data_IF_373443261538
#
_entry.id   IF_373443261538
#
_cell.length_a   1.000
_cell.length_b   1.000
_cell.length_c   1.000
_cell.angle_alpha   90.00
_cell.angle_beta   90.00
_cell.angle_gamma   90.00
#
_symmetry.space_group_name_H-M   'P 1'
#
loop_
_entity.id
_entity.type
_entity.pdbx_description
1 polymer ?
#
# COMPACT_ATOMS: atom_id res chain seq x y z
N UNK A 1 1.38 -12.41 7.43
CA UNK A 1 0.21 -11.65 7.17
C UNK A 1 -0.99 -11.63 8.27
N UNK A 2 -1.52 -12.67 8.05
CA UNK A 2 -2.78 -12.88 8.90
C UNK A 2 -3.12 -12.57 10.85
N UNK A 3 -1.65 -12.90 11.02
CA UNK A 3 -1.36 -12.32 12.53
C UNK A 3 -1.66 -10.87 12.89
N UNK A 4 -0.99 -10.04 11.18
CA UNK A 4 -1.22 -8.40 11.49
C UNK A 4 -2.31 -7.65 11.51
N UNK A 5 -3.30 -8.69 11.13
CA UNK A 5 -4.77 -8.23 10.93
C UNK A 5 -5.39 -8.42 12.15
N UNK A 6 -4.95 -8.60 13.43
CA UNK A 6 -5.14 -8.56 14.72
C UNK A 6 -4.88 -7.19 15.71
N UNK A 7 -3.84 -6.50 14.70
CA UNK A 7 -3.39 -5.05 15.25
C UNK A 7 -4.16 -4.03 14.72
N UNK A 8 -5.90 -3.74 15.43
CA UNK A 8 -6.47 -2.96 14.91
C UNK A 8 -5.87 -1.45 15.57
N UNK A 9 -4.97 -1.22 16.39
CA UNK A 9 -4.54 -0.23 16.50
C UNK A 9 -3.24 0.48 15.63
N UNK A 10 -2.80 -0.38 14.99
CA UNK A 10 -1.35 -0.20 14.34
C UNK A 10 -1.80 0.87 13.19
N UNK A 11 -0.71 2.07 13.78
CA UNK A 11 -0.77 3.43 12.80
C UNK A 11 0.39 3.46 11.57
N UNK A 12 1.30 2.87 11.95
CA UNK A 12 2.62 3.01 11.34
C UNK A 12 3.27 1.69 10.76
N UNK A 13 2.95 1.04 9.62
CA UNK A 13 3.63 -0.42 9.11
C UNK A 13 4.98 0.07 7.76
N UNK A 14 5.83 -0.88 8.25
CA UNK A 14 7.02 -1.09 7.07
C UNK A 14 6.89 -2.51 6.95
N UNK A 15 6.86 -2.82 6.01
CA UNK A 15 6.95 -4.46 5.28
C UNK A 15 7.99 -4.61 4.68
N UNK A 16 8.35 -5.34 4.46
CA UNK A 16 9.21 -5.73 3.31
C UNK A 16 9.67 -7.34 3.48
N UNK A 17 10.05 -7.82 1.94
CA UNK A 17 10.92 -8.89 1.87
C UNK A 17 10.87 -9.85 0.78
N UNK A 18 11.54 -10.75 0.27
CA UNK A 18 11.84 -11.31 -1.36
C UNK A 18 10.51 -12.64 -1.21
N UNK A 19 8.87 -11.80 -1.22
CA UNK A 19 7.82 -12.45 -1.70
C UNK A 19 6.76 -11.86 -1.39
N UNK A 20 6.69 -10.71 -0.79
CA UNK A 20 5.50 -9.67 -0.45
C UNK A 20 4.99 -9.25 -1.69
N UNK A 21 3.51 -9.95 -2.00
CA UNK A 21 2.82 -9.99 -3.28
C UNK A 21 1.68 -9.03 -2.88
N UNK A 22 0.85 -8.56 -4.45
CA UNK A 22 -0.60 -7.89 -3.57
C UNK A 22 -1.52 -8.98 -2.67
N UNK A 23 -1.38 -10.16 -2.95
CA UNK A 23 -2.19 -10.85 -1.86
C UNK A 23 -1.68 -10.43 0.03
N UNK A 24 -0.37 -9.74 0.19
CA UNK A 24 -0.31 -9.79 1.33
C UNK A 24 -0.61 -8.14 1.63
N UNK A 25 -0.77 -7.60 0.75
CA UNK A 25 -1.59 -6.00 0.61
C UNK A 25 -2.85 -6.04 1.05
N UNK A 26 -3.67 -7.09 0.50
CA UNK A 26 -5.25 -7.82 1.12
C UNK A 26 -5.13 -7.87 2.15
N UNK A 27 -3.95 -8.24 3.45
CA UNK A 27 -4.20 -8.05 4.40
C UNK A 27 -4.19 -7.31 5.54
N UNK A 28 -3.34 -6.55 4.74
CA UNK A 28 -2.90 -5.08 5.32
C UNK A 28 -3.58 -4.00 5.18
N UNK A 29 -4.56 -3.91 4.31
CA UNK A 29 -5.57 -3.31 3.95
C UNK A 29 -6.94 -3.27 4.78
N UNK A 30 -6.82 -4.68 5.92
CA UNK A 30 -7.23 -4.79 6.97
C UNK A 30 -7.50 -4.24 8.55
N UNK A 31 -6.35 -2.85 8.41
CA UNK A 31 -5.69 -2.50 9.62
C UNK A 31 -6.36 -1.12 9.34
N UNK A 32 -7.60 -0.90 9.53
CA UNK A 32 -8.62 0.65 9.15
C UNK A 32 -7.41 2.08 10.15
N UNK A 33 -6.44 1.31 11.09
CA UNK A 33 -6.03 3.00 11.38
C UNK A 33 -4.64 3.06 11.01
N UNK A 34 -4.42 2.26 9.74
CA UNK A 34 -2.69 2.93 9.02
C UNK A 34 -3.17 3.98 8.71
N UNK A 35 -2.18 5.37 8.87
CA UNK A 35 -1.96 6.65 8.46
C UNK A 35 -0.36 6.46 8.22
N UNK A 36 0.56 5.40 8.06
CA UNK A 36 1.82 5.10 7.20
C UNK A 36 2.13 4.09 6.99
N UNK A 37 1.95 3.93 5.53
CA UNK A 37 2.62 2.10 5.17
C UNK A 37 4.31 2.26 3.97
N UNK A 38 4.52 2.01 4.52
CA UNK A 38 6.00 1.31 3.96
C UNK A 38 6.12 -0.16 3.55
N UNK A 39 6.04 -0.13 1.53
CA UNK A 39 6.28 -1.20 1.09
C UNK A 39 7.67 -1.54 0.48
N UNK A 40 7.90 -2.99 0.52
CA UNK A 40 8.76 -3.81 -0.28
C UNK A 40 8.75 -5.26 -0.42
N UNK A 41 8.64 -4.98 -2.49
CA UNK A 41 8.06 -6.25 -2.51
C UNK A 41 7.90 -6.42 -4.20
N UNK A 42 6.97 -7.02 -4.89
CA UNK A 42 6.31 -7.05 -5.93
C UNK A 42 5.03 -7.06 -6.24
N UNK A 43 4.46 -5.26 -6.79
CA UNK A 43 3.10 -5.29 -6.79
C UNK A 43 2.85 -5.08 -7.96
N UNK A 44 1.20 -5.21 -7.99
CA UNK A 44 1.05 -4.81 -9.81
C UNK A 44 -0.28 -4.11 -9.28
N UNK A 45 -1.00 -3.68 -10.37
CA UNK A 45 -2.58 -2.61 -10.15
C UNK A 45 -3.22 -3.16 -9.14
N UNK A 46 -3.55 -4.49 -8.99
CA UNK A 46 -3.80 -5.20 -7.76
C UNK A 46 -3.62 -5.05 -6.53
N UNK A 47 -2.56 -4.44 -6.03
CA UNK A 47 -2.58 -4.18 -4.69
C UNK A 47 -2.86 -2.60 -4.37
N UNK A 48 -2.98 -1.50 -6.03
CA UNK A 48 -3.22 -0.79 -5.45
C UNK A 48 -4.96 -1.09 -5.51
N UNK A 49 -5.99 -1.31 -5.73
CA UNK A 49 -6.66 -1.72 -5.65
C UNK A 49 -7.05 -1.97 -4.30
N UNK A 50 -6.41 -3.00 -3.51
CA UNK A 50 -6.53 -3.07 -1.81
C UNK A 50 -5.89 -1.93 -1.26
N UNK A 51 -5.09 -1.31 -1.68
CA UNK A 51 -4.51 -0.05 -0.65
C UNK A 51 -5.59 1.01 -0.31
N UNK A 52 -6.29 1.14 -1.49
CA UNK A 52 -7.71 1.99 -1.72
C UNK A 52 -8.46 1.91 -0.42
N UNK A 53 -8.85 0.86 0.77
CA UNK A 53 -9.52 0.28 1.57
C UNK A 53 -9.14 1.16 2.97
N UNK A 54 -7.52 1.88 2.87
CA UNK A 54 -6.24 2.12 3.88
C UNK A 54 -7.49 3.98 3.65
N UNK A 55 -9.07 4.35 4.47
CA UNK A 55 -9.03 5.67 3.83
C UNK A 55 -8.55 6.32 4.78
N UNK A 56 -7.50 6.05 6.03
CA UNK A 56 -6.83 6.90 7.19
C UNK A 56 -5.17 7.03 6.34
N UNK A 57 -4.83 5.87 5.67
CA UNK A 57 -3.65 6.31 4.90
C UNK A 57 -2.94 8.13 4.58
N UNK A 58 -2.00 8.38 5.04
CA UNK A 58 -1.65 9.91 4.69
C UNK A 58 0.49 9.90 3.98
N UNK A 59 0.45 8.45 4.05
CA UNK A 59 1.88 8.10 3.79
C UNK A 59 1.85 6.97 3.18
N UNK A 60 2.45 6.68 2.19
CA UNK A 60 2.58 5.48 1.16
C UNK A 60 3.79 5.75 0.65
N UNK A 61 4.81 4.50 0.78
CA UNK A 61 5.81 4.55 0.17
C UNK A 61 6.50 2.94 -0.33
N UNK A 62 6.35 2.51 -1.58
CA UNK A 62 7.41 1.72 -2.20
C UNK A 62 8.37 1.61 -2.06
N UNK A 63 9.46 1.06 -1.47
CA UNK A 63 10.64 0.87 -1.65
C UNK A 63 11.68 -0.25 -2.49
N UNK A 64 10.31 -0.67 -3.50
CA UNK A 64 10.78 -1.69 -4.53
C UNK A 64 10.48 -1.20 -6.01
N UNK A 65 10.76 -1.55 -6.67
CA UNK A 65 9.93 -1.76 -8.38
C UNK A 65 8.46 -1.57 -8.27
N UNK A 66 7.63 -1.41 -8.54
CA UNK A 66 6.01 -0.71 -8.68
C UNK A 66 6.14 -1.46 -10.64
N UNK A 67 5.07 -2.54 -10.95
CA UNK A 67 4.37 -2.21 -12.25
C UNK A 67 3.01 -1.82 -12.01
N UNK A 68 2.92 -0.84 -11.79
CA UNK A 68 1.75 -0.07 -12.06
C UNK A 68 1.41 0.89 -13.16
N UNK A 69 0.42 0.70 -13.70
CA UNK A 69 -0.45 1.41 -15.14
C UNK A 69 -0.78 2.80 -14.74
N UNK A 70 -0.57 3.66 -15.38
CA UNK A 70 -0.32 5.20 -15.38
C UNK A 70 -2.41 5.20 -15.46
N UNK A 71 -2.92 4.29 -15.68
CA UNK A 71 -4.06 4.42 -15.39
C UNK A 71 -4.56 4.10 -14.04
N UNK A 72 -4.02 2.90 -13.33
CA UNK A 72 -4.25 2.60 -12.34
C UNK A 72 -3.51 3.43 -11.03
N UNK A 73 -2.72 4.09 -11.41
CA UNK A 73 -2.24 5.10 -10.24
C UNK A 73 -3.00 5.92 -10.52
N UNK A 74 -3.38 7.11 -11.41
CA UNK A 74 -4.41 7.58 -11.67
C UNK A 74 -5.87 7.66 -10.97
N UNK A 75 -6.49 6.43 -11.05
CA UNK A 75 -7.54 6.17 -10.75
C UNK A 75 -7.44 5.87 -9.01
N UNK A 76 -6.08 5.82 -8.35
CA UNK A 76 -5.36 5.20 -7.03
C UNK A 76 -5.53 6.74 -6.26
N UNK A 77 -5.09 7.58 -7.06
CA UNK A 77 -5.06 9.31 -6.51
C UNK A 77 -6.10 9.39 -6.01
N UNK A 78 -6.79 9.33 -7.36
CA UNK A 78 -8.61 10.39 -7.24
C UNK A 78 -9.15 9.74 -6.13
N UNK A 79 -8.96 8.13 -5.99
CA UNK A 79 -9.63 7.75 -4.68
C UNK A 79 -9.02 7.33 -3.04
N UNK A 80 -8.06 8.05 -2.82
CA UNK A 80 -7.00 8.27 -1.69
C UNK A 80 -6.57 10.14 -1.59
N UNK A 81 -8.10 10.90 -1.24
CA UNK A 81 -7.95 12.22 -1.08
C UNK A 81 -7.21 12.63 0.50
N UNK A 82 -6.65 11.52 1.27
CA UNK A 82 -6.11 11.92 2.54
C UNK A 82 -4.52 11.90 2.33
N UNK A 83 -4.32 11.10 1.11
CA UNK A 83 -2.80 10.89 1.05
C UNK A 83 -2.14 12.14 0.69
N UNK A 84 -1.25 12.27 1.74
CA UNK A 84 -0.07 13.44 1.52
C UNK A 84 0.94 13.39 0.88
N UNK A 85 1.70 11.97 0.80
CA UNK A 85 2.60 11.59 0.74
C UNK A 85 2.82 10.01 -0.06
N UNK A 86 2.93 10.56 -1.15
CA UNK A 86 3.44 9.17 -2.03
C UNK A 86 4.61 9.24 -2.88
N UNK A 87 5.14 8.15 -2.97
CA UNK A 87 6.27 7.51 -3.62
C UNK A 87 6.66 6.17 -3.55
N UNK A 88 6.77 6.07 -4.85
CA UNK A 88 7.31 4.62 -5.64
C UNK A 88 8.36 4.90 -6.77
N UNK A 89 9.17 3.73 -6.58
CA UNK A 89 10.30 3.74 -7.88
C UNK A 89 9.88 3.40 -9.00
N UNK A 90 9.79 5.08 -9.59
CA UNK A 90 9.35 4.91 -11.02
C UNK A 90 10.38 4.56 -12.19
N UNK A 91 10.46 3.55 -12.67
CA UNK A 91 11.84 3.49 -13.87
C UNK A 91 11.71 4.32 -14.97
N UNK A 92 12.24 5.61 -14.83
CA UNK A 92 12.88 6.25 -15.80
C UNK A 92 13.06 6.16 -17.27
#
# INVERSE_FOLDING_TARGET
MRHLTALKHLERLSVGGNGLTDDGVAYLAQLPNLTSLTLSGTFTDSALVHLRKLQNLELLDFMSGTNFTPRALNEFRTSMPNLITYRDFEKR
#
